data_IF_064655722126
#
_entry.id   IF_064655722126
#
_cell.length_a   1.000
_cell.length_b   1.000
_cell.length_c   1.000
_cell.angle_alpha   90.00
_cell.angle_beta   90.00
_cell.angle_gamma   90.00
#
_symmetry.space_group_name_H-M   'P 1'
#
loop_
_entity.id
_entity.type
_entity.pdbx_description
1 polymer ?
#
# COMPACT_ATOMS: atom_id res chain seq x y z
N UNK A 1 -9.70 -26.10 -22.05
CA UNK A 1 -9.67 -26.37 -20.41
C UNK A 1 -9.30 -25.40 -19.73
N UNK A 2 -9.06 -24.32 -18.91
CA UNK A 2 -8.60 -23.65 -18.24
C UNK A 2 -8.01 -24.31 -17.04
N UNK A 3 -6.79 -24.50 -16.66
CA UNK A 3 -6.37 -24.88 -15.26
C UNK A 3 -6.20 -24.10 -14.30
N UNK A 4 -6.95 -24.49 -13.31
CA UNK A 4 -7.37 -23.61 -11.91
C UNK A 4 -6.15 -23.70 -11.46
N UNK A 5 -5.93 -21.80 -10.91
CA UNK A 5 -4.39 -21.83 -10.09
C UNK A 5 -4.38 -22.67 -8.52
N UNK A 6 -3.71 -23.01 -8.06
CA UNK A 6 -3.29 -23.37 -6.59
C UNK A 6 -3.86 -22.19 -5.77
N UNK A 7 -4.66 -22.57 -4.87
CA UNK A 7 -5.07 -21.72 -3.78
C UNK A 7 -4.07 -22.10 -2.36
N UNK A 8 -3.42 -20.75 -2.13
CA UNK A 8 -2.53 -20.82 -0.93
C UNK A 8 -3.47 -19.79 -0.15
N UNK A 9 -3.43 -20.04 1.16
CA UNK A 9 -3.86 -19.05 2.46
C UNK A 9 -2.75 -18.78 3.26
N UNK A 10 -2.52 -17.51 3.31
CA UNK A 10 -1.78 -16.89 4.38
C UNK A 10 -2.20 -16.63 6.17
N UNK A 11 -1.49 -16.68 6.36
CA UNK A 11 -1.59 -16.86 8.49
C UNK A 11 -1.61 -15.60 8.68
N UNK A 12 -1.87 -15.17 9.67
CA UNK A 12 -2.63 -13.66 10.62
C UNK A 12 -0.81 -12.94 10.69
N UNK A 13 -0.19 -13.69 11.19
CA UNK A 13 1.58 -13.65 11.17
C UNK A 13 1.62 -12.99 9.31
N UNK A 14 1.99 -13.73 8.80
CA UNK A 14 2.38 -13.03 6.88
C UNK A 14 1.49 -12.23 6.70
N UNK A 15 -0.13 -11.85 6.94
CA UNK A 15 -1.00 -10.72 6.77
C UNK A 15 -0.09 -9.16 7.27
N UNK A 16 -0.10 -9.47 8.52
CA UNK A 16 0.47 -8.69 9.42
C UNK A 16 1.64 -8.04 8.61
N UNK A 17 2.61 -9.21 8.59
CA UNK A 17 4.40 -8.28 7.51
C UNK A 17 3.75 -7.51 6.48
N UNK A 18 3.12 -8.38 5.49
CA UNK A 18 2.61 -7.69 4.19
C UNK A 18 2.14 -6.20 4.35
N UNK A 19 1.40 -6.40 5.37
CA UNK A 19 0.88 -5.13 5.63
C UNK A 19 1.32 -3.87 6.50
N UNK A 20 2.31 -3.88 7.43
CA UNK A 20 3.48 -3.60 7.87
C UNK A 20 4.38 -2.72 6.89
N UNK A 21 4.73 -3.69 5.92
CA UNK A 21 5.83 -3.42 4.90
C UNK A 21 5.22 -2.32 3.75
N UNK A 22 4.15 -2.89 3.72
CA UNK A 22 3.04 -2.00 2.84
C UNK A 22 2.76 -0.76 3.28
N UNK A 23 2.56 -0.47 4.04
CA UNK A 23 2.49 0.88 4.90
C UNK A 23 3.97 1.81 4.91
N UNK A 24 4.65 0.69 5.54
CA UNK A 24 6.16 1.86 5.06
C UNK A 24 6.36 2.37 3.80
N UNK A 25 6.33 1.08 2.99
CA UNK A 25 6.69 1.73 1.26
C UNK A 25 5.35 2.81 1.23
N UNK A 26 4.03 2.93 1.61
CA UNK A 26 3.42 4.09 1.29
C UNK A 26 3.72 5.70 2.16
N UNK A 27 4.42 5.09 2.97
CA UNK A 27 4.82 6.26 4.16
C UNK A 27 5.93 7.14 3.79
N UNK A 28 7.05 5.98 3.01
CA UNK A 28 8.22 6.49 2.15
C UNK A 28 8.36 7.42 1.33
N UNK A 29 6.77 6.87 0.25
CA UNK A 29 7.08 7.48 -0.89
C UNK A 29 5.67 8.20 -1.63
N UNK A 30 4.99 8.58 -0.63
CA UNK A 30 3.19 9.26 -0.57
C UNK A 30 3.37 10.88 -1.29
N UNK A 31 4.98 11.37 -1.23
CA UNK A 31 5.27 12.24 -2.27
C UNK A 31 5.41 12.46 -3.65
N UNK A 32 5.20 11.53 -3.78
CA UNK A 32 4.94 11.50 -5.31
C UNK A 32 3.61 11.41 -5.88
N UNK A 33 2.89 11.17 -4.81
CA UNK A 33 1.18 10.90 -5.66
C UNK A 33 0.94 12.37 -5.96
N UNK A 34 1.40 13.71 -4.87
CA UNK A 34 1.10 15.06 -5.34
C UNK A 34 1.71 15.20 -6.94
N UNK A 35 2.76 14.56 -7.59
CA UNK A 35 2.83 14.34 -9.18
C UNK A 35 2.18 13.97 -9.72
N UNK A 36 2.14 12.65 -9.50
CA UNK A 36 1.62 11.63 -10.27
C UNK A 36 -0.02 11.49 -9.97
N UNK A 37 -0.68 11.91 -9.73
CA UNK A 37 -1.87 11.38 -8.36
C UNK A 37 -2.94 10.40 -9.15
N UNK A 38 -2.61 9.94 -10.41
CA UNK A 38 -3.57 8.94 -11.22
C UNK A 38 -2.74 7.46 -11.63
N UNK A 39 -1.64 7.77 -11.47
CA UNK A 39 -0.86 6.58 -11.72
C UNK A 39 -1.14 5.20 -10.88
N UNK A 40 -0.97 4.38 -11.71
CA UNK A 40 -0.98 2.95 -11.07
C UNK A 40 0.17 2.31 -9.89
N UNK A 41 0.76 2.43 -9.15
CA UNK A 41 1.78 2.05 -8.15
C UNK A 41 2.01 0.28 -8.00
N UNK A 42 3.28 -0.36 -8.08
CA UNK A 42 3.44 -1.53 -7.13
C UNK A 42 4.12 -1.80 -6.26
N UNK A 43 3.50 -2.31 -5.26
CA UNK A 43 4.73 -2.78 -3.89
C UNK A 43 4.94 -4.23 -4.24
N UNK A 44 5.96 -4.40 -4.57
CA UNK A 44 6.35 -5.99 -4.09
C UNK A 44 6.79 -6.72 -2.81
N UNK A 45 6.66 -7.55 -2.57
CA UNK A 45 7.13 -8.14 -1.23
C UNK A 45 7.35 -9.79 -1.63
N UNK A 46 8.29 -10.62 -0.45
CA UNK A 46 8.31 -11.97 -0.91
C UNK A 46 8.26 -12.60 0.76
N UNK A 47 7.18 -13.42 0.94
CA UNK A 47 6.97 -14.07 2.24
C UNK A 47 7.39 -15.79 1.84
N UNK A 48 7.93 -16.17 2.65
CA UNK A 48 8.38 -18.33 2.31
C UNK A 48 8.31 -18.62 1.10
N UNK A 49 8.92 -18.01 0.18
CA UNK A 49 9.42 -18.18 -1.56
C UNK A 49 7.49 -17.91 -2.38
N UNK A 50 7.18 -17.26 -1.68
CA UNK A 50 5.68 -16.46 -2.36
C UNK A 50 6.06 -14.98 -2.48
N UNK A 51 6.04 -14.40 -3.97
CA UNK A 51 6.23 -13.05 -4.03
C UNK A 51 5.07 -12.57 -4.05
N UNK A 52 4.37 -11.36 -3.57
CA UNK A 52 3.08 -11.32 -4.25
C UNK A 52 3.54 -9.36 -4.12
N UNK A 53 2.46 -9.38 -5.80
CA UNK A 53 2.68 -8.05 -6.27
C UNK A 53 1.22 -7.19 -5.87
N UNK A 54 1.09 -5.64 -4.93
CA UNK A 54 -0.18 -5.59 -4.76
C UNK A 54 0.02 -4.04 -6.04
N UNK A 55 -0.94 -3.97 -6.50
CA UNK A 55 -1.10 -2.66 -7.47
C UNK A 55 -2.22 -1.91 -6.69
N UNK A 56 -1.70 -0.48 -6.75
CA UNK A 56 -2.60 0.57 -5.83
C UNK A 56 -2.37 1.97 -6.39
N UNK A 57 -3.77 2.73 -6.29
CA UNK A 57 -3.76 4.17 -6.37
C UNK A 57 -3.22 4.62 -5.21
N UNK A 58 -3.05 5.44 -5.34
CA UNK A 58 -1.90 6.68 -3.80
C UNK A 58 -2.76 8.28 -4.28
N UNK A 59 -3.42 8.68 -3.28
CA UNK A 59 -3.89 10.08 -3.17
C UNK A 59 -3.20 11.14 -1.88
N UNK A 60 -2.89 11.70 -2.18
CA UNK A 60 -1.89 12.87 -1.46
C UNK A 60 -2.53 14.52 -1.43
N UNK A 61 -2.58 14.88 -0.49
CA UNK A 61 -3.06 16.65 -0.21
C UNK A 61 -2.38 16.88 0.88
N UNK A 62 -2.10 18.43 0.78
CA UNK A 62 -1.46 19.22 1.69
C UNK A 62 -2.83 20.16 2.19
N UNK A 63 -2.45 19.84 3.60
CA UNK A 63 -3.41 20.52 4.38
C UNK A 63 -2.85 21.28 5.45
N UNK A 64 -2.91 23.14 5.03
CA UNK A 64 -1.97 24.24 6.09
C UNK A 64 -3.41 24.27 7.38
N UNK A 65 -2.62 23.71 8.37
CA UNK A 65 -3.34 23.96 9.27
C UNK A 65 -3.03 25.72 10.09
N UNK A 66 -2.16 26.19 9.56
CA UNK A 66 -1.62 27.25 10.22
C UNK A 66 -0.54 28.01 9.14
N UNK A 67 -0.88 29.59 8.74
CA UNK A 67 -0.53 30.21 7.47
C UNK A 67 0.60 30.55 8.49
N UNK A 68 1.95 30.79 7.72
CA UNK A 68 3.01 31.86 8.30
C UNK A 68 2.35 33.26 8.88
N UNK A 69 2.89 33.63 9.79
CA UNK A 69 2.82 35.05 10.13
C UNK A 69 4.71 35.72 10.99
N UNK A 70 4.25 36.80 11.21
CA UNK A 70 5.62 37.46 11.14
C UNK A 70 6.47 36.72 12.27
N UNK A 71 5.73 36.35 13.33
CA UNK A 71 6.15 35.54 14.60
C UNK A 71 6.32 33.67 14.77
N UNK A 72 5.19 33.38 13.70
CA UNK A 72 4.97 32.20 13.63
C UNK A 72 5.24 31.50 12.34
N UNK A 73 5.83 30.66 12.28
CA UNK A 73 6.54 29.66 11.43
C UNK A 73 4.61 28.92 10.67
N UNK A 74 4.93 28.99 9.16
CA UNK A 74 3.74 28.14 9.03
C UNK A 74 3.82 26.36 9.06
N UNK A 75 2.28 26.16 9.55
CA UNK A 75 2.40 24.16 10.17
C UNK A 75 1.35 23.99 9.19
N UNK A 76 1.51 22.76 8.90
CA UNK A 76 0.66 22.16 7.90
C UNK A 76 0.80 20.45 8.07
N UNK A 77 -0.12 19.91 7.74
CA UNK A 77 0.06 18.59 7.40
C UNK A 77 0.02 17.88 5.80
N UNK A 78 0.77 16.73 5.50
CA UNK A 78 0.21 16.07 4.25
C UNK A 78 -0.65 14.63 4.51
N UNK A 79 -1.88 14.80 4.20
CA UNK A 79 -2.43 13.91 4.17
C UNK A 79 -2.95 13.15 3.06
N UNK A 80 -2.05 11.41 3.37
CA UNK A 80 -2.22 10.88 1.85
C UNK A 80 -3.46 9.56 2.34
N UNK A 81 -3.79 8.50 1.35
CA UNK A 81 -4.08 7.36 1.87
C UNK A 81 -4.08 6.32 0.29
N UNK A 82 -4.53 5.10 0.12
CA UNK A 82 -4.79 4.41 -0.92
C UNK A 82 -5.88 3.59 -1.29
N UNK A 83 -5.98 3.26 -2.75
CA UNK A 83 -7.02 2.61 -2.73
C UNK A 83 -6.66 1.09 -3.36
N UNK A 84 -6.56 -0.05 -3.28
CA UNK A 84 -5.98 -1.35 -3.75
C UNK A 84 -7.21 -1.57 -5.09
N UNK A 85 -6.34 -1.94 -6.13
CA UNK A 85 -6.81 -2.01 -7.17
C UNK A 85 -6.29 -3.49 -7.50
N UNK A 86 -5.45 -4.19 -7.10
CA UNK A 86 -5.21 -5.32 -7.68
C UNK A 86 -4.09 -6.71 -6.28
N UNK A 87 -4.17 -7.67 -6.39
CA UNK A 87 -3.61 -8.21 -5.53
C UNK A 87 -3.15 -9.43 -6.30
N UNK A 88 -1.70 -9.76 -6.79
CA UNK A 88 -1.60 -11.01 -7.80
C UNK A 88 -0.26 -11.66 -6.79
N UNK A 89 -0.19 -12.96 -6.64
CA UNK A 89 0.92 -14.04 -6.06
C UNK A 89 1.82 -14.94 -6.92
N UNK A 90 2.97 -15.32 -6.93
CA UNK A 90 3.68 -16.27 -7.73
C UNK A 90 4.24 -16.97 -6.56
N UNK A 91 4.17 -18.45 -6.85
CA UNK A 91 5.26 -19.07 -6.08
C UNK A 91 6.34 -19.74 -6.88
N UNK A 92 7.51 -19.96 -5.94
CA UNK A 92 9.21 -19.98 -6.59
C UNK A 92 8.71 -21.10 -7.60
N UNK A 93 8.05 -22.26 -6.87
CA UNK A 93 8.15 -23.75 -8.04
C UNK A 93 6.63 -23.97 -8.45
N UNK A 94 5.41 -22.94 -8.00
CA UNK A 94 4.12 -23.71 -8.61
C UNK A 94 3.83 -22.18 -9.90
N UNK A 95 5.04 -21.32 -9.88
CA UNK A 95 4.63 -20.27 -10.73
C UNK A 95 3.20 -19.60 -9.92
N UNK A 96 2.39 -18.71 -11.09
CA UNK A 96 1.18 -18.26 -10.62
C UNK A 96 0.39 -18.90 -9.41
N UNK A 97 0.25 -18.21 -8.47
CA UNK A 97 -1.09 -18.46 -7.89
C UNK A 97 -2.10 -17.89 -6.91
N UNK A 98 -3.00 -18.33 -6.27
CA UNK A 98 -4.20 -17.36 -6.12
C UNK A 98 -4.29 -17.90 -4.57
N UNK A 99 -4.06 -16.48 -3.62
CA UNK A 99 -4.68 -16.21 -2.65
C UNK A 99 -5.84 -16.75 -1.70
N UNK A 100 -5.91 -17.59 -1.20
CA UNK A 100 -7.57 -17.80 -0.62
C UNK A 100 -8.56 -16.99 0.32
N UNK A 101 -7.41 -16.27 1.09
CA UNK A 101 -8.18 -15.20 1.67
C UNK A 101 -7.03 -13.99 1.35
N UNK A 102 -7.13 -13.59 0.07
CA UNK A 102 -6.77 -12.33 -0.39
C UNK A 102 -7.73 -11.30 0.54
N UNK A 103 -9.09 -11.51 0.61
CA UNK A 103 -10.07 -10.30 0.99
C UNK A 103 -9.43 -10.04 2.81
N UNK A 104 -9.05 -10.74 3.02
CA UNK A 104 -8.14 -10.75 4.26
C UNK A 104 -6.53 -9.30 4.29
N UNK A 105 -6.24 -9.82 3.58
CA UNK A 105 -5.14 -9.25 3.07
C UNK A 105 -5.42 -7.51 2.77
N UNK A 106 -6.71 -7.63 1.65
CA UNK A 106 -7.32 -6.50 1.13
C UNK A 106 -7.78 -5.58 2.14
N UNK A 107 -8.47 -6.07 2.92
CA UNK A 107 -8.76 -5.45 4.35
C UNK A 107 -7.85 -4.83 4.91
N UNK A 108 -6.79 -5.44 5.16
CA UNK A 108 -5.60 -4.77 6.23
C UNK A 108 -4.72 -3.63 5.85
N UNK A 109 -4.76 -3.42 4.44
CA UNK A 109 -4.24 -2.70 3.51
C UNK A 109 -4.61 -1.62 2.78
N UNK A 110 -6.02 -1.92 2.29
CA UNK A 110 -7.09 -0.72 1.34
C UNK A 110 -7.87 0.15 2.19
N UNK A 111 -7.41 1.19 1.72
CA UNK A 111 -7.88 2.49 2.68
C UNK A 111 -6.91 2.67 3.60
N UNK A 112 -5.78 2.53 3.81
CA UNK A 112 -4.79 3.00 4.59
C UNK A 112 -4.74 4.38 4.31
N UNK A 113 -4.83 4.95 5.25
CA UNK A 113 -4.26 6.34 5.31
C UNK A 113 -3.69 6.98 6.52
N UNK A 114 -2.95 7.89 6.14
CA UNK A 114 -1.85 8.63 7.01
C UNK A 114 -1.50 10.35 6.88
N UNK A 115 -1.15 10.63 8.13
CA UNK A 115 -0.73 12.26 7.85
C UNK A 115 0.88 12.45 8.30
N UNK A 116 1.70 12.92 7.52
CA UNK A 116 2.91 13.58 7.78
C UNK A 116 2.82 15.06 8.65
N UNK A 117 2.95 15.32 9.82
CA UNK A 117 3.10 17.00 10.15
C UNK A 117 4.78 17.87 9.77
N UNK A 118 4.30 18.41 9.08
CA UNK A 118 5.21 19.73 8.94
C UNK A 118 5.27 21.20 9.41
N UNK A 119 6.21 21.27 10.10
CA UNK A 119 6.20 22.96 9.54
C UNK A 119 7.86 23.86 10.01
#
# INVERSE_FOLDING_TARGET
>A
MQAELTQIRLSKADIAQIAKEFKKEVDESYSDAFTRPYEKWEFWTEIDGLAISVFYNMWAENRRCHAATYTEPEEGEDAYGVSIIDITACDGELGDVEIENEGDLDEAINGYTNTYEWS
#
